data_IF_506656670442
#
_entry.id   IF_506656670442
#
_cell.length_a   1.000
_cell.length_b   1.000
_cell.length_c   1.000
_cell.angle_alpha   90.00
_cell.angle_beta   90.00
_cell.angle_gamma   90.00
#
_symmetry.space_group_name_H-M   'P 1'
#
loop_
_entity.id
_entity.type
_entity.pdbx_description
1 polymer ?
#
# COMPACT_ATOMS: atom_id res chain seq x y z
N UNK A 1 -11.65 -12.88 -10.16
CA UNK A 1 -10.06 -12.71 -10.28
C UNK A 1 -10.11 -11.17 -10.27
N UNK A 2 -9.04 -11.07 -9.11
CA UNK A 2 -8.39 -9.62 -9.30
C UNK A 2 -8.06 -8.78 -10.12
N UNK A 3 -8.56 -8.04 -11.01
CA UNK A 3 -7.75 -7.43 -11.98
C UNK A 3 -6.61 -6.69 -11.19
N UNK A 4 -5.75 -7.34 -12.00
CA UNK A 4 -4.26 -6.31 -12.18
C UNK A 4 -3.94 -5.14 -13.08
N UNK A 5 -3.36 -4.57 -12.88
CA UNK A 5 -3.09 -3.07 -13.70
C UNK A 5 -2.22 -3.62 -14.37
N UNK A 6 -2.19 -3.03 -15.86
CA UNK A 6 -1.37 -3.73 -16.83
C UNK A 6 -0.01 -2.83 -17.04
N UNK A 7 1.07 -3.60 -17.07
CA UNK A 7 2.89 -2.57 -17.03
C UNK A 7 2.29 -1.00 -17.18
N UNK A 8 1.40 -0.82 -18.43
CA UNK A 8 1.22 0.83 -19.24
C UNK A 8 0.67 1.59 -18.08
N UNK A 9 -0.42 1.03 -17.19
CA UNK A 9 -1.07 1.34 -15.88
C UNK A 9 -0.40 1.66 -15.13
N UNK A 10 0.71 1.01 -14.59
CA UNK A 10 2.15 1.11 -13.77
C UNK A 10 2.82 1.74 -13.38
N UNK A 11 3.27 2.41 -14.91
CA UNK A 11 4.18 3.32 -15.14
C UNK A 11 3.56 4.37 -15.12
N UNK A 12 2.23 4.61 -15.33
CA UNK A 12 1.12 5.84 -14.68
C UNK A 12 1.06 6.38 -14.04
N UNK A 13 1.38 5.59 -13.31
CA UNK A 13 0.82 5.34 -11.61
C UNK A 13 2.10 5.74 -10.96
N UNK A 14 2.95 5.50 -11.30
CA UNK A 14 4.15 6.02 -11.13
C UNK A 14 4.93 7.24 -11.45
N UNK A 15 5.00 7.30 -13.00
CA UNK A 15 5.20 8.59 -13.22
C UNK A 15 4.28 10.25 -12.54
N UNK A 16 2.92 9.86 -12.31
CA UNK A 16 2.11 10.62 -12.14
C UNK A 16 2.47 11.65 -10.38
N UNK A 17 2.37 10.78 -9.59
CA UNK A 17 2.83 11.13 -8.37
C UNK A 17 4.56 11.83 -8.38
N UNK A 18 5.48 11.28 -9.34
CA UNK A 18 6.63 12.08 -9.50
C UNK A 18 6.22 13.99 -10.45
N UNK A 19 5.54 13.17 -10.76
CA UNK A 19 5.00 14.68 -11.84
C UNK A 19 4.55 15.60 -10.86
N UNK A 20 3.66 15.07 -10.21
CA UNK A 20 2.91 16.07 -8.81
C UNK A 20 3.71 16.43 -7.78
N UNK A 21 4.76 15.30 -7.36
CA UNK A 21 5.70 15.93 -6.80
C UNK A 21 6.61 17.02 -6.82
N UNK A 22 7.16 17.20 -8.05
CA UNK A 22 8.25 17.84 -8.28
C UNK A 22 7.17 19.18 -8.76
N UNK A 23 5.92 19.41 -9.65
CA UNK A 23 5.12 20.67 -9.01
C UNK A 23 5.22 21.21 -7.34
N UNK A 24 4.89 20.03 -6.74
CA UNK A 24 4.27 20.34 -4.74
C UNK A 24 5.45 21.00 -4.47
N UNK A 25 6.69 20.34 -4.91
CA UNK A 25 8.37 21.11 -4.62
C UNK A 25 8.20 22.59 -5.03
N UNK A 26 7.31 23.16 -5.94
CA UNK A 26 7.67 23.96 -6.56
C UNK A 26 6.73 25.09 -6.18
N UNK A 27 5.53 24.85 -5.68
CA UNK A 27 4.31 24.96 -5.37
C UNK A 27 3.41 25.73 -6.41
N UNK A 28 3.68 24.32 -7.40
CA UNK A 28 3.18 24.53 -8.77
C UNK A 28 2.18 23.50 -8.60
N UNK A 29 0.54 23.44 -9.42
CA UNK A 29 -0.11 22.68 -9.79
C UNK A 29 0.22 21.85 -10.84
N UNK A 30 -0.01 20.43 -10.56
CA UNK A 30 0.02 19.84 -11.36
C UNK A 30 -1.15 19.02 -11.90
N UNK A 31 -2.06 18.70 -12.79
CA UNK A 31 -2.93 17.76 -13.26
C UNK A 31 -2.55 16.56 -13.85
N UNK A 32 -3.56 15.64 -13.58
CA UNK A 32 -3.39 14.34 -14.38
C UNK A 32 -4.23 13.83 -14.50
N UNK A 33 -4.52 13.39 -16.18
CA UNK A 33 -5.87 13.24 -16.73
C UNK A 33 -5.08 11.26 -16.32
N UNK A 34 -5.82 10.42 -16.21
CA UNK A 34 -6.54 9.52 -15.79
C UNK A 34 -7.06 8.87 -16.70
N UNK A 35 -6.85 7.32 -16.89
CA UNK A 35 -7.38 6.68 -17.90
C UNK A 35 -8.83 5.98 -17.09
N UNK A 36 -9.70 5.23 -17.65
CA UNK A 36 -10.84 4.73 -16.63
C UNK A 36 -10.27 3.28 -15.80
N UNK A 37 -9.39 2.84 -16.45
CA UNK A 37 -8.88 1.95 -15.08
C UNK A 37 -7.99 2.43 -13.52
N UNK A 38 -8.05 3.85 -13.81
CA UNK A 38 -7.80 4.27 -11.89
C UNK A 38 -9.58 4.75 -11.68
N UNK A 39 -10.29 4.89 -12.33
CA UNK A 39 -11.35 5.18 -11.56
C UNK A 39 -12.18 3.90 -11.03
N UNK A 40 -11.42 2.77 -9.90
CA UNK A 40 -11.96 1.81 -9.39
C UNK A 40 -11.28 2.10 -7.77
N UNK A 41 -11.97 2.07 -7.07
CA UNK A 41 -12.02 2.40 -5.82
C UNK A 41 -10.64 1.12 -4.90
N UNK A 42 -9.36 1.65 -4.68
CA UNK A 42 -8.21 0.85 -4.95
C UNK A 42 -7.26 1.50 -3.54
N UNK A 43 -7.07 0.80 -2.51
CA UNK A 43 -5.74 1.63 -1.84
C UNK A 43 -4.39 1.55 -2.51
N UNK A 44 -3.76 2.74 -1.87
CA UNK A 44 -2.48 2.94 -2.51
C UNK A 44 -1.32 3.58 -1.59
N UNK A 45 -0.08 3.42 -2.15
CA UNK A 45 0.71 4.07 -1.01
C UNK A 45 2.10 4.80 -2.35
N UNK A 46 2.54 5.65 -1.98
CA UNK A 46 3.70 6.70 -2.69
C UNK A 46 4.38 6.76 -1.78
N UNK A 47 5.63 5.76 -2.19
CA UNK A 47 7.21 5.76 -1.32
C UNK A 47 7.98 7.02 -2.16
N UNK A 48 8.51 7.67 -1.50
CA UNK A 48 9.82 8.23 -1.96
C UNK A 48 10.92 8.09 -1.38
N UNK A 49 12.14 7.81 -2.23
CA UNK A 49 13.63 7.02 -1.14
C UNK A 49 14.65 7.79 -2.22
N UNK A 50 15.32 8.22 -1.15
CA UNK A 50 17.13 8.64 -1.81
C UNK A 50 17.66 7.68 -2.68
N UNK A 51 17.97 7.77 -3.79
CA UNK A 51 19.29 7.07 -4.74
C UNK A 51 20.32 7.55 -4.62
N UNK A 52 21.25 6.74 -4.77
CA UNK A 52 21.13 4.98 -4.50
C UNK A 52 20.61 4.66 -3.52
N UNK A 53 20.78 4.95 -2.39
CA UNK A 53 20.71 3.99 -0.74
C UNK A 53 19.71 4.06 -0.66
N UNK A 54 18.32 4.00 -1.12
CA UNK A 54 17.20 3.27 -0.78
C UNK A 54 16.75 3.91 0.72
N UNK A 55 17.30 5.08 1.07
CA UNK A 55 16.57 5.78 2.33
C UNK A 55 15.32 6.20 2.22
N UNK A 56 14.49 6.20 2.83
CA UNK A 56 13.21 6.70 3.18
C UNK A 56 13.16 7.74 3.05
N UNK A 57 12.54 8.71 1.90
CA UNK A 57 12.17 10.29 2.22
C UNK A 57 10.81 10.67 2.63
N UNK A 58 9.93 9.83 2.10
CA UNK A 58 7.99 10.00 2.83
C UNK A 58 7.66 8.49 2.08
N UNK A 59 6.69 8.44 2.68
CA UNK A 59 6.10 7.52 2.52
C UNK A 59 4.28 7.69 3.10
N UNK A 60 3.51 7.97 2.09
CA UNK A 60 1.63 8.19 2.46
C UNK A 60 0.79 7.39 1.67
N UNK A 61 -0.35 7.04 2.18
CA UNK A 61 -1.04 6.23 1.67
C UNK A 61 -2.43 6.12 1.97
N UNK A 62 -3.38 5.39 1.15
CA UNK A 62 -5.03 5.84 1.81
C UNK A 62 -5.28 3.53 1.75
N UNK A 63 -4.96 3.02 2.87
CA UNK A 63 -4.95 1.79 2.41
C UNK A 63 -6.50 0.91 2.21
N UNK A 64 -7.66 2.00 2.65
CA UNK A 64 -8.76 1.27 2.27
C UNK A 64 -9.84 2.06 1.05
N UNK A 65 -10.31 0.83 -0.11
CA UNK A 65 -10.47 1.23 -0.77
C UNK A 65 -12.41 2.18 -1.16
N UNK A 66 -11.77 3.37 -0.35
CA UNK A 66 -13.29 4.14 0.01
C UNK A 66 -13.00 5.35 -1.23
N UNK A 67 -12.28 5.38 -2.03
CA UNK A 67 -12.04 6.34 -2.83
C UNK A 67 -11.49 5.56 -4.35
N UNK A 68 -11.54 6.35 -5.69
CA UNK A 68 -11.09 6.30 -7.23
C UNK A 68 -9.45 6.41 -6.75
N UNK A 69 -8.67 5.54 -7.30
CA UNK A 69 -7.00 5.62 -7.68
C UNK A 69 -6.78 6.85 -8.48
N UNK A 70 -7.54 7.13 -8.74
CA UNK A 70 -7.34 8.82 -9.67
C UNK A 70 -7.88 9.65 -8.58
N UNK A 71 -8.17 9.73 -7.92
CA UNK A 71 -8.18 10.37 -6.52
C UNK A 71 -7.28 10.35 -5.48
N UNK A 72 -7.19 9.11 -4.75
CA UNK A 72 -5.92 8.97 -3.71
C UNK A 72 -4.70 9.15 -4.06
N UNK A 73 -4.32 8.50 -5.38
CA UNK A 73 -3.14 8.79 -6.10
C UNK A 73 -2.36 10.07 -6.17
N UNK A 74 -2.83 10.90 -6.83
CA UNK A 74 -2.09 12.72 -6.58
C UNK A 74 -1.95 13.05 -5.03
N UNK A 75 -3.19 12.48 -4.23
CA UNK A 75 -3.40 12.50 -2.56
C UNK A 75 -2.20 12.13 -1.69
N UNK A 76 -2.23 10.90 -2.17
CA UNK A 76 -0.93 10.08 -1.61
C UNK A 76 0.44 10.80 -2.13
N UNK A 77 0.88 11.08 -3.31
CA UNK A 77 1.72 11.83 -3.38
C UNK A 77 2.39 13.11 -2.91
N UNK A 78 1.27 13.93 -3.17
CA UNK A 78 1.23 15.08 -2.22
C UNK A 78 1.53 15.42 -0.90
N UNK A 79 0.89 13.99 0.06
CA UNK A 79 1.14 13.99 1.04
C UNK A 79 2.62 13.11 1.64
N UNK A 80 3.15 12.33 0.36
CA UNK A 80 4.59 11.91 0.39
C UNK A 80 5.67 13.10 0.39
N UNK A 81 5.48 13.94 -0.33
CA UNK A 81 6.72 15.08 -0.28
C UNK A 81 6.10 16.03 0.87
N UNK A 82 5.42 15.84 1.63
CA UNK A 82 5.22 16.82 3.16
C UNK A 82 4.55 15.73 4.50
N UNK A 83 5.37 14.19 4.22
CA UNK A 83 5.20 13.28 5.57
C UNK A 83 6.04 13.95 6.73
N UNK A 84 5.13 13.71 7.54
CA UNK A 84 5.70 14.69 9.05
C UNK A 84 6.28 14.19 9.39
N UNK A 85 6.91 12.89 9.34
CA UNK A 85 8.37 12.30 10.00
C UNK A 85 9.45 13.04 8.90
N UNK A 86 9.56 13.63 8.47
CA UNK A 86 10.40 14.21 7.56
C UNK A 86 10.40 15.72 7.45
N UNK A 87 11.66 16.52 7.13
CA UNK A 87 11.49 17.57 6.28
C UNK A 87 10.65 17.81 5.10
N UNK A 88 10.11 18.70 4.50
CA UNK A 88 9.57 18.62 3.29
C UNK A 88 9.95 19.07 2.58
N UNK A 89 9.73 18.14 1.26
CA UNK A 89 11.06 17.44 0.60
C UNK A 89 11.29 18.43 -0.73
N UNK A 90 12.40 18.69 -1.30
CA UNK A 90 12.90 19.99 -1.80
C UNK A 90 12.97 19.53 -2.96
N UNK A 91 12.99 20.84 -3.93
CA UNK A 91 12.86 20.06 -5.43
C UNK A 91 14.17 19.80 -5.70
N UNK A 92 15.69 19.95 -5.73
CA UNK A 92 16.91 19.42 -5.95
C UNK A 92 16.70 17.53 -5.40
N UNK A 93 16.20 17.57 -3.98
CA UNK A 93 16.01 16.02 -3.69
C UNK A 93 14.97 15.33 -4.61
N UNK A 94 13.83 16.17 -4.88
CA UNK A 94 13.03 15.02 -5.72
C UNK A 94 13.45 14.59 -6.83
N UNK A 95 14.28 15.73 -7.57
CA UNK A 95 15.25 14.94 -8.84
C UNK A 95 16.27 13.88 -8.45
N UNK A 96 16.39 13.29 -7.01
CA UNK A 96 17.52 12.24 -7.02
C UNK A 96 16.82 11.31 -5.99
N UNK A 97 15.49 11.31 -6.20
CA UNK A 97 14.35 10.35 -5.47
C UNK A 97 13.97 9.29 -6.23
N UNK A 98 13.97 8.18 -6.26
CA UNK A 98 13.36 7.29 -6.78
C UNK A 98 11.72 7.24 -6.34
N UNK A 99 10.84 6.67 -7.10
CA UNK A 99 9.35 7.13 -6.60
C UNK A 99 8.70 5.31 -6.86
N UNK A 100 8.06 5.08 -5.86
CA UNK A 100 7.41 3.16 -5.96
C UNK A 100 5.92 3.78 -5.87
N UNK A 101 5.11 2.85 -6.10
CA UNK A 101 3.68 2.90 -5.74
C UNK A 101 3.32 1.54 -5.42
N UNK A 102 2.54 1.73 -4.56
CA UNK A 102 1.78 0.22 -4.52
C UNK A 102 0.20 0.49 -4.33
N UNK A 103 -0.30 -0.52 -5.27
CA UNK A 103 -2.11 -0.18 -5.96
C UNK A 103 -2.26 -1.51 -4.83
N UNK A 104 -2.92 -1.20 -3.78
CA UNK A 104 -3.94 -2.69 -3.44
C UNK A 104 -4.82 -2.69 -3.75
N UNK A 105 -4.81 -4.81 -4.10
CA UNK A 105 -6.47 -5.02 -4.55
C UNK A 105 -7.29 -4.84 -3.65
N UNK A 106 -8.83 -5.46 -4.21
CA UNK A 106 -9.73 -5.39 -3.84
C UNK A 106 -9.78 -6.50 -2.70
N UNK A 107 -9.78 -6.61 -1.24
CA UNK A 107 -10.25 -7.48 -0.47
C UNK A 107 -10.98 -8.35 -0.76
N UNK A 108 -11.13 -9.87 -0.50
CA UNK A 108 -11.24 -10.69 -1.02
C UNK A 108 -11.66 -11.48 0.50
N UNK A 109 -13.21 -11.87 0.68
CA UNK A 109 -13.41 -12.39 1.87
C UNK A 109 -12.60 -13.84 2.33
N UNK A 110 -11.96 -14.24 3.38
CA UNK A 110 -11.41 -15.74 3.56
C UNK A 110 -12.70 -16.59 4.38
N UNK A 111 -13.09 -16.99 3.41
CA UNK A 111 -14.10 -18.51 3.73
C UNK A 111 -13.44 -19.41 4.62
N UNK A 112 -13.52 -19.70 5.76
CA UNK A 112 -12.35 -20.56 6.31
C UNK A 112 -13.77 -21.71 7.21
N UNK A 113 -13.10 -22.59 7.76
CA UNK A 113 -13.98 -23.72 8.55
C UNK A 113 -13.49 -24.72 10.22
N UNK A 114 -12.08 -23.89 10.27
CA UNK A 114 -11.40 -23.98 11.39
C UNK A 114 -9.93 -23.48 10.96
N UNK A 115 -9.62 -22.59 12.26
CA UNK A 115 -8.05 -21.98 12.37
C UNK A 115 -7.12 -22.70 11.15
N UNK A 116 -7.04 -23.86 11.38
CA UNK A 116 -5.59 -24.70 10.57
C UNK A 116 -6.62 -24.36 8.75
N UNK A 117 -7.54 -23.91 8.50
CA UNK A 117 -8.03 -24.18 7.09
C UNK A 117 -7.61 -22.17 7.08
N UNK A 118 -7.57 -21.62 8.11
CA UNK A 118 -7.56 -20.09 7.59
C UNK A 118 -5.91 -19.84 7.19
N UNK A 119 -5.48 -20.69 8.16
CA UNK A 119 -4.26 -20.15 7.99
C UNK A 119 -3.29 -20.87 6.55
N UNK A 120 -4.30 -21.99 6.13
CA UNK A 120 -3.55 -22.31 4.76
C UNK A 120 -3.71 -21.46 3.87
N UNK A 121 -4.80 -20.64 4.14
CA UNK A 121 -5.25 -19.29 2.72
C UNK A 121 -4.60 -18.37 3.00
N UNK A 122 -3.50 -18.34 3.47
CA UNK A 122 -2.45 -17.11 3.98
C UNK A 122 -0.94 -17.25 3.72
N UNK A 123 -0.80 -16.42 2.56
CA UNK A 123 0.81 -16.77 2.41
C UNK A 123 1.34 -14.88 2.97
N UNK A 124 2.21 -15.17 3.66
CA UNK A 124 3.36 -14.50 4.42
C UNK A 124 4.32 -14.08 3.54
N UNK A 125 4.05 -12.16 3.70
CA UNK A 125 5.04 -11.49 2.52
C UNK A 125 4.19 -11.03 1.45
N UNK A 126 2.95 -11.64 0.91
CA UNK A 126 1.99 -12.07 0.04
C UNK A 126 0.35 -11.06 0.17
N UNK A 127 0.16 -11.62 1.23
CA UNK A 127 -1.42 -10.91 1.68
C UNK A 127 -0.74 -10.33 2.79
N UNK A 128 -1.54 -9.28 2.83
CA UNK A 128 -2.50 -7.97 3.85
C UNK A 128 -3.53 -8.91 4.14
N UNK A 129 -3.67 -8.21 5.57
CA UNK A 129 -5.18 -8.87 6.11
C UNK A 129 -5.59 -7.51 6.89
N UNK A 130 -7.02 -7.64 6.60
CA UNK A 130 -8.21 -7.15 6.94
C UNK A 130 -8.99 -8.19 8.25
N UNK A 131 -9.40 -7.76 9.42
CA UNK A 131 -10.00 -8.33 10.45
C UNK A 131 -10.85 -7.49 11.16
N UNK A 132 -12.82 -8.25 11.14
CA UNK A 132 -13.82 -7.18 11.75
C UNK A 132 -14.22 -8.11 12.18
N UNK A 133 -14.48 -7.91 13.73
CA UNK A 133 -15.45 -8.24 14.47
C UNK A 133 -16.15 -7.01 14.93
N UNK A 134 -17.33 -7.19 15.26
CA UNK A 134 -18.67 -6.19 15.34
C UNK A 134 -17.96 -4.31 15.21
N UNK A 135 -17.66 -4.03 16.08
CA UNK A 135 -17.00 -2.22 16.12
C UNK A 135 -15.38 -2.79 16.15
N UNK A 136 -14.61 -3.83 16.51
CA UNK A 136 -13.37 -3.77 16.41
C UNK A 136 -12.81 -4.32 14.96
N UNK A 137 -11.94 -3.67 14.50
CA UNK A 137 -11.22 -4.26 13.40
C UNK A 137 -9.85 -3.35 13.21
N UNK A 138 -8.62 -4.56 12.16
CA UNK A 138 -7.35 -3.95 12.13
C UNK A 138 -7.26 -4.50 10.63
N UNK A 139 -5.87 -4.10 10.29
CA UNK A 139 -5.32 -4.31 9.00
C UNK A 139 -3.81 -4.17 9.11
N UNK A 140 -3.43 -5.07 8.16
CA UNK A 140 -1.73 -5.42 8.19
C UNK A 140 -1.66 -5.70 6.61
N UNK A 141 -0.51 -4.52 6.12
CA UNK A 141 0.17 -4.86 5.19
C UNK A 141 0.46 -6.13 4.64
N UNK A 142 1.33 -6.44 3.45
CA UNK A 142 1.80 -8.14 3.38
C UNK A 142 3.29 -8.05 3.71
N UNK A 143 4.26 -6.65 3.90
CA UNK A 143 5.35 -6.34 4.47
C UNK A 143 5.42 -6.44 5.79
N UNK A 144 4.57 -6.32 6.78
CA UNK A 144 4.39 -6.29 8.08
C UNK A 144 4.88 -7.58 8.75
N UNK A 145 4.48 -8.37 8.49
CA UNK A 145 4.61 -10.01 8.84
C UNK A 145 6.39 -10.65 8.42
N UNK A 146 6.52 -9.97 7.38
CA UNK A 146 8.22 -9.92 6.91
C UNK A 146 9.16 -8.84 7.94
N UNK A 147 8.92 -7.71 7.79
CA UNK A 147 9.80 -6.97 8.92
C UNK A 147 9.65 -7.51 10.23
N UNK A 148 8.84 -8.36 10.69
CA UNK A 148 8.83 -8.77 12.34
C UNK A 148 9.44 -9.85 12.15
N UNK A 149 9.11 -10.63 11.48
CA UNK A 149 9.40 -12.01 11.10
C UNK A 149 8.59 -12.71 11.91
N UNK A 150 6.95 -12.32 11.60
CA UNK A 150 6.13 -13.48 11.95
C UNK A 150 5.94 -14.55 11.08
N UNK A 151 5.55 -15.80 12.14
CA UNK A 151 4.66 -16.45 10.95
C UNK A 151 3.52 -16.47 11.06
N UNK A 152 2.75 -17.21 10.51
CA UNK A 152 0.83 -17.00 10.28
C UNK A 152 0.16 -16.62 11.78
N UNK A 153 0.65 -17.38 12.87
CA UNK A 153 -0.06 -17.81 14.33
C UNK A 153 0.20 -16.11 14.49
N UNK A 154 1.57 -16.27 14.91
CA UNK A 154 1.56 -14.63 15.40
C UNK A 154 1.21 -13.38 14.51
N UNK A 155 1.11 -13.49 13.08
CA UNK A 155 0.65 -12.34 12.16
C UNK A 155 -0.99 -12.39 12.51
N UNK A 156 -1.91 -13.59 12.54
CA UNK A 156 -3.07 -13.42 13.10
C UNK A 156 -3.37 -13.15 14.84
N UNK A 157 -2.40 -12.90 15.17
CA UNK A 157 -2.52 -12.61 16.72
C UNK A 157 -2.23 -11.48 17.12
N UNK A 158 -1.21 -11.20 16.35
CA UNK A 158 -0.73 -9.68 16.41
C UNK A 158 -2.13 -8.86 15.93
N UNK A 159 -2.47 -8.99 14.33
CA UNK A 159 -4.14 -8.57 14.13
C UNK A 159 -4.73 -8.35 15.36
N UNK A 160 -5.26 -9.08 16.00
CA UNK A 160 -6.43 -9.48 16.99
C UNK A 160 -5.59 -8.51 18.03
N UNK A 161 -4.49 -8.42 18.30
CA UNK A 161 -3.90 -7.56 19.39
C UNK A 161 -4.01 -5.89 19.18
N UNK A 162 -3.73 -5.91 17.63
CA UNK A 162 -3.52 -4.15 16.94
C UNK A 162 -5.40 -4.34 17.31
N UNK A 163 -6.30 -4.53 17.03
CA UNK A 163 -7.88 -4.49 16.77
C UNK A 163 -8.10 -4.53 18.69
N UNK A 164 -7.43 -4.38 19.38
CA UNK A 164 -7.73 -4.45 20.98
C UNK A 164 -8.47 -5.27 21.27
N UNK A 165 -8.07 -6.96 20.99
CA UNK A 165 -8.97 -8.44 21.10
C UNK A 165 -7.66 -9.03 21.74
N UNK A 166 -7.89 -10.95 22.15
CA UNK A 166 -7.01 -10.89 23.07
C UNK A 166 -5.90 -11.79 21.79
N UNK A 167 -4.91 -11.91 21.84
CA UNK A 167 -3.96 -12.24 20.77
C UNK A 167 -5.05 -14.31 20.41
N UNK A 168 -5.27 -14.83 21.11
CA UNK A 168 -5.72 -16.38 20.16
C UNK A 168 -7.12 -16.19 19.72
N UNK A 169 -8.24 -14.85 19.79
CA UNK A 169 -9.54 -14.78 19.32
C UNK A 169 -9.75 -15.42 17.82
N UNK A 170 -8.56 -14.87 17.63
CA UNK A 170 -8.86 -15.44 15.76
C UNK A 170 -9.20 -17.44 15.79
N UNK A 171 -8.69 -17.93 16.73
CA UNK A 171 -9.18 -19.27 16.72
C UNK A 171 -10.82 -19.44 17.03
N UNK A 172 -11.36 -18.42 17.27
CA UNK A 172 -12.89 -18.92 18.20
C UNK A 172 -13.73 -18.92 16.80
N UNK A 173 -13.59 -18.94 15.40
CA UNK A 173 -14.05 -19.08 14.33
C UNK A 173 -15.45 -17.43 14.36
N UNK A 174 -15.07 -16.91 15.18
CA UNK A 174 -16.15 -15.89 14.72
C UNK A 174 -15.81 -14.88 14.31
N UNK A 175 -14.49 -14.41 13.61
CA UNK A 175 -13.79 -13.39 13.23
C UNK A 175 -14.01 -13.37 11.71
N UNK A 176 -14.52 -12.19 10.80
CA UNK A 176 -14.28 -12.22 9.41
C UNK A 176 -13.11 -11.56 8.96
N UNK A 177 -12.29 -12.45 8.60
CA UNK A 177 -10.83 -12.11 7.63
C UNK A 177 -11.22 -11.84 6.05
N UNK A 178 -10.57 -10.39 5.67
CA UNK A 178 -9.76 -10.25 4.14
C UNK A 178 -8.90 -10.31 3.96
N UNK A 179 -8.31 -10.80 2.69
CA UNK A 179 -7.29 -10.57 2.44
C UNK A 179 -7.32 -9.76 1.08
N UNK A 180 -6.34 -9.13 0.84
CA UNK A 180 -5.88 -8.43 -0.67
C UNK A 180 -3.93 -8.47 -0.58
N UNK A 181 -3.61 -8.22 -1.77
CA UNK A 181 -2.02 -8.69 -2.30
C UNK A 181 -1.65 -6.69 -2.67
N UNK A 182 -0.71 -6.20 -2.82
CA UNK A 182 -0.23 -5.01 -3.39
C UNK A 182 0.79 -5.72 -4.72
N UNK A 183 0.18 -4.09 -5.39
CA UNK A 183 1.71 -4.59 -6.71
C UNK A 183 1.97 -3.56 -6.69
N UNK A 184 3.44 -3.51 -6.38
CA UNK A 184 4.41 -2.34 -6.24
C UNK A 184 4.72 -2.30 -7.90
N UNK A 185 5.47 -1.32 -8.33
CA UNK A 185 5.63 -0.06 -9.32
C UNK A 185 6.82 0.37 -8.91
N UNK A 186 8.08 0.46 -9.43
CA UNK A 186 9.05 1.29 -9.03
C UNK A 186 9.89 1.70 -9.91
N UNK A 187 10.73 3.08 -9.94
CA UNK A 187 11.63 3.58 -10.41
C UNK A 187 12.75 2.52 -10.13
N UNK A 188 13.58 2.20 -11.01
CA UNK A 188 15.02 1.61 -11.08
C UNK A 188 15.76 2.79 -10.43
N UNK A 189 15.60 3.94 -11.46
CA UNK A 189 16.53 5.42 -11.11
C UNK A 189 15.90 6.22 -11.32
N UNK A 190 15.74 7.36 -10.88
CA UNK A 190 15.54 8.87 -10.66
C UNK A 190 15.10 9.12 -12.32
N UNK A 191 13.30 9.27 -12.06
CA UNK A 191 13.02 9.45 -13.80
C UNK A 191 13.63 8.24 -15.05
N UNK A 192 14.22 6.69 -14.20
CA UNK A 192 14.45 5.89 -15.20
C UNK A 192 13.65 5.32 -15.18
N UNK A 193 13.63 3.97 -15.69
CA UNK A 193 12.75 2.68 -16.15
C UNK A 193 12.09 2.47 -15.13
N UNK A 194 10.65 1.91 -15.30
CA UNK A 194 9.55 1.76 -13.92
C UNK A 194 9.38 0.51 -14.38
N UNK A 195 9.73 -0.41 -13.46
CA UNK A 195 9.28 -1.78 -13.45
C UNK A 195 8.29 -1.93 -12.20
N UNK A 196 7.58 -3.65 -12.79
CA UNK A 196 6.76 -4.19 -11.89
C UNK A 196 7.82 -4.92 -10.78
N UNK A 197 7.71 -4.92 -9.35
CA UNK A 197 8.31 -6.21 -8.42
C UNK A 197 7.84 -7.40 -8.08
#
# INVERSE_FOLDING_TARGET
MVEMLSLEDGVLAVRSPRAIAEAETEDRICDVDFPETFRCDRGVFVTISEYPSGILRGCIGYPQPIMQLSQSLPLAARGACNDPRFPRLRPDQAKRCTFEVTVLTEPEPIRYKSSEDLKSQIEIGKDGLIMRYRRYGAVYLPQVPVEQEWNTDEYLGNLCMKAGMQEDSWKSGALDFEKFQGEVFSEVSPGGEVVRK
#
